data_IF_412416444146
#
_entry.id   IF_412416444146
#
_cell.length_a   1.000
_cell.length_b   1.000
_cell.length_c   1.000
_cell.angle_alpha   90.00
_cell.angle_beta   90.00
_cell.angle_gamma   90.00
#
_symmetry.space_group_name_H-M   'P 1'
#
loop_
_entity.id
_entity.type
_entity.pdbx_description
1 polymer ?
#
# COMPACT_ATOMS: atom_id res chain seq x y z
N UNK A 1 2.33 20.39 -11.05
CA UNK A 1 3.05 18.91 -11.87
C UNK A 1 2.41 19.50 -13.66
N UNK A 2 1.82 20.43 -13.79
CA UNK A 2 1.49 20.72 -15.69
C UNK A 2 2.51 21.15 -16.18
N UNK A 3 3.48 21.69 -16.02
CA UNK A 3 4.67 22.61 -16.42
C UNK A 3 5.44 21.27 -17.23
N UNK A 4 4.86 19.87 -16.67
CA UNK A 4 6.41 18.64 -16.55
C UNK A 4 5.38 17.93 -17.06
N UNK A 5 4.09 17.99 -17.90
CA UNK A 5 3.66 16.88 -18.69
C UNK A 5 3.22 15.53 -17.66
N UNK A 6 3.00 15.79 -16.64
CA UNK A 6 2.57 14.06 -15.65
C UNK A 6 1.16 14.56 -15.84
N UNK A 7 0.46 13.85 -16.04
CA UNK A 7 -1.09 13.72 -16.54
C UNK A 7 -1.16 12.55 -15.06
N UNK A 8 -0.57 11.56 -14.81
CA UNK A 8 -1.46 10.26 -13.82
C UNK A 8 -0.25 10.50 -12.58
N UNK A 9 -0.25 10.10 -11.52
CA UNK A 9 0.37 9.94 -10.25
C UNK A 9 -0.01 8.30 -9.38
N UNK A 10 1.18 7.19 -9.28
CA UNK A 10 0.29 6.37 -8.29
C UNK A 10 1.39 6.63 -7.04
N UNK A 11 0.55 6.76 -5.68
CA UNK A 11 1.34 6.50 -4.80
C UNK A 11 1.63 5.09 -3.71
N UNK A 12 2.51 4.35 -3.72
CA UNK A 12 3.39 3.63 -3.20
C UNK A 12 3.08 3.34 -2.11
N UNK A 13 1.67 3.03 -1.22
CA UNK A 13 1.75 2.62 0.31
C UNK A 13 2.21 1.29 0.91
N UNK A 14 2.86 1.79 1.86
CA UNK A 14 3.22 0.74 2.89
C UNK A 14 2.67 0.60 4.35
N UNK A 15 2.13 1.72 4.33
CA UNK A 15 1.00 1.69 5.94
C UNK A 15 -0.13 1.56 5.81
N UNK A 16 -0.73 1.05 6.69
CA UNK A 16 -2.13 0.71 6.34
C UNK A 16 -2.75 1.99 7.16
N UNK A 17 -2.37 2.68 8.04
CA UNK A 17 -2.74 3.69 8.38
C UNK A 17 -2.66 5.33 8.10
N UNK A 18 -2.03 4.87 6.60
CA UNK A 18 -2.27 5.79 5.50
C UNK A 18 -3.61 5.80 4.58
N UNK A 19 -4.52 4.80 4.93
CA UNK A 19 -5.32 4.39 3.67
C UNK A 19 -6.01 5.56 3.54
N UNK A 20 -7.13 6.20 4.62
CA UNK A 20 -7.80 6.83 4.58
C UNK A 20 -7.48 8.09 4.43
N UNK A 21 -6.73 8.88 4.79
CA UNK A 21 -5.68 10.23 3.91
C UNK A 21 -5.39 9.61 2.62
N UNK A 22 -4.87 8.58 2.31
CA UNK A 22 -4.79 8.95 0.86
C UNK A 22 -5.90 8.77 0.18
N UNK A 23 -6.61 8.04 0.38
CA UNK A 23 -8.34 7.79 -0.42
C UNK A 23 -8.42 9.66 -0.14
N UNK A 24 -8.28 10.26 0.38
CA UNK A 24 -8.88 11.73 0.37
C UNK A 24 -8.33 12.57 -0.50
N UNK A 25 -6.72 12.22 0.22
CA UNK A 25 -5.79 13.06 -0.95
C UNK A 25 -5.92 12.51 -2.62
N UNK A 26 -5.99 11.86 -2.96
CA UNK A 26 -6.38 11.00 -4.01
C UNK A 26 -7.44 11.70 -5.10
N UNK A 27 -8.49 11.90 -3.89
CA UNK A 27 -10.04 12.74 -4.65
C UNK A 27 -9.78 13.78 -4.94
N UNK A 28 -9.15 14.71 -3.36
CA UNK A 28 -8.84 15.96 -3.89
C UNK A 28 -7.75 16.13 -5.12
N UNK A 29 -6.63 15.56 -5.58
CA UNK A 29 -5.90 15.95 -6.31
C UNK A 29 -6.85 16.02 -7.88
N UNK A 30 -7.90 14.71 -7.68
CA UNK A 30 -8.83 14.51 -8.98
C UNK A 30 -9.89 15.74 -9.18
N UNK A 31 -10.31 16.09 -7.60
CA UNK A 31 -11.70 17.28 -8.14
C UNK A 31 -10.90 19.19 -8.36
N UNK A 32 -9.65 18.97 -8.04
CA UNK A 32 -9.08 20.58 -7.61
C UNK A 32 -7.65 20.57 -8.81
N UNK A 33 -7.67 19.39 -9.57
CA UNK A 33 -6.42 19.55 -10.30
C UNK A 33 -6.87 18.59 -11.80
N UNK A 34 -5.96 18.54 -12.71
CA UNK A 34 -6.18 17.27 -13.91
C UNK A 34 -5.40 15.90 -13.57
N UNK A 35 -4.93 15.89 -12.39
CA UNK A 35 -4.09 14.74 -12.49
C UNK A 35 -5.12 13.46 -11.75
N UNK A 36 -4.71 12.79 -12.40
CA UNK A 36 -5.70 11.36 -11.92
C UNK A 36 -4.92 10.53 -11.18
N UNK A 37 -5.04 10.58 -10.03
CA UNK A 37 -4.20 10.10 -8.75
C UNK A 37 -4.71 9.30 -8.04
N UNK A 38 -3.99 8.06 -8.12
CA UNK A 38 -4.19 6.53 -7.64
C UNK A 38 -3.24 6.21 -6.25
N UNK A 39 -3.62 5.46 -5.07
CA UNK A 39 -2.51 5.08 -4.22
C UNK A 39 -3.30 3.24 -4.58
N UNK A 40 -1.61 2.39 -4.48
CA UNK A 40 -1.85 1.03 -4.27
C UNK A 40 -1.27 0.96 -3.11
N UNK A 41 -1.43 -0.59 -2.04
CA UNK A 41 -1.12 -0.70 -1.18
C UNK A 41 -0.64 -2.19 -1.19
N UNK A 42 0.57 -2.14 -0.81
CA UNK A 42 0.97 -3.60 -1.02
C UNK A 42 0.56 -4.64 -0.28
N UNK A 43 0.27 -4.19 1.04
CA UNK A 43 -0.73 -5.29 1.36
C UNK A 43 -1.89 -5.92 1.46
N UNK A 44 -2.64 -5.03 0.53
CA UNK A 44 -3.88 -5.90 -0.25
C UNK A 44 -3.51 -6.50 -1.76
N UNK A 45 -2.37 -6.62 -2.18
CA UNK A 45 -1.90 -6.93 -3.46
C UNK A 45 -1.37 -8.38 -2.87
N UNK A 46 -1.52 -8.30 -1.48
CA UNK A 46 -0.81 -10.11 -1.51
C UNK A 46 -2.02 -11.18 -0.60
N UNK A 47 -2.24 -12.19 -0.74
CA UNK A 47 -2.98 -13.06 -0.11
C UNK A 47 -2.89 -13.62 0.74
N UNK A 48 -2.03 -12.84 1.53
CA UNK A 48 -1.95 -12.90 3.57
C UNK A 48 -2.03 -11.85 3.93
N UNK A 49 -1.86 -12.40 4.86
CA UNK A 49 -2.73 -11.27 6.30
C UNK A 49 -1.31 -10.65 7.15
N UNK A 50 -1.25 -9.30 6.65
CA UNK A 50 -0.15 -8.28 6.94
C UNK A 50 -0.61 -7.45 8.04
N UNK A 51 0.20 -8.07 9.17
CA UNK A 51 0.09 -7.70 10.63
C UNK A 51 1.17 -6.82 10.75
N UNK A 52 1.18 -6.22 11.72
CA UNK A 52 2.25 -5.07 12.51
C UNK A 52 3.76 -5.27 12.77
N UNK A 53 4.61 -5.38 12.24
CA UNK A 53 6.19 -5.64 12.54
C UNK A 53 5.85 -7.43 12.64
N UNK A 54 4.97 -8.43 12.51
CA UNK A 54 4.22 -9.56 12.31
C UNK A 54 5.36 -10.15 11.39
N UNK A 55 5.09 -11.77 11.22
CA UNK A 55 5.54 -12.76 10.17
C UNK A 55 6.12 -11.83 9.10
N UNK A 56 5.14 -11.28 8.51
CA UNK A 56 5.14 -11.37 6.64
C UNK A 56 5.95 -9.68 6.58
N UNK A 57 5.76 -8.37 7.36
CA UNK A 57 6.80 -7.80 7.46
C UNK A 57 8.04 -7.73 7.87
N UNK A 58 8.22 -8.78 8.81
CA UNK A 58 9.41 -9.25 9.23
C UNK A 58 10.28 -9.95 7.98
N UNK A 59 9.52 -10.75 7.60
CA UNK A 59 10.28 -11.90 6.32
C UNK A 59 10.08 -10.67 5.75
N UNK A 60 9.25 -9.80 4.90
CA UNK A 60 9.93 -9.00 3.67
C UNK A 60 11.26 -8.40 3.91
N UNK A 61 11.42 -7.43 5.17
CA UNK A 61 12.72 -6.83 5.85
C UNK A 61 14.00 -7.90 5.88
N UNK A 62 13.63 -8.84 6.15
CA UNK A 62 14.86 -9.81 6.55
C UNK A 62 15.36 -10.07 4.91
N UNK A 63 14.30 -10.32 4.12
CA UNK A 63 14.55 -10.44 2.22
C UNK A 63 15.36 -9.29 1.43
N UNK A 64 14.77 -7.84 1.83
CA UNK A 64 15.20 -6.74 1.17
C UNK A 64 16.86 -5.75 1.73
N UNK A 65 16.43 -6.41 3.53
CA UNK A 65 17.48 -5.84 3.98
C UNK A 65 17.70 -6.72 5.91
N UNK A 66 18.32 -7.71 5.88
CA UNK A 66 18.41 -8.75 6.78
C UNK A 66 19.66 -7.89 7.77
N UNK A 67 20.50 -7.09 7.59
CA UNK A 67 21.57 -6.38 8.05
C UNK A 67 20.74 -5.39 9.31
N UNK A 68 19.81 -5.22 8.89
CA UNK A 68 18.55 -4.11 9.48
C UNK A 68 17.54 -4.89 11.02
N UNK A 69 17.26 -6.08 10.39
CA UNK A 69 16.63 -6.83 11.22
C UNK A 69 17.38 -7.61 12.48
N UNK A 70 16.73 -7.70 13.58
CA UNK A 70 17.42 -8.63 14.32
C UNK A 70 16.55 -9.78 14.80
N UNK A 71 17.13 -10.78 15.96
CA UNK A 71 16.15 -11.74 15.92
C UNK A 71 14.86 -11.08 16.58
N UNK A 72 13.77 -11.88 15.94
CA UNK A 72 12.45 -11.29 16.14
C UNK A 72 11.56 -12.36 17.86
N UNK A 73 11.00 -11.38 18.28
CA UNK A 73 10.34 -11.87 19.30
C UNK A 73 8.89 -11.64 19.59
N UNK A 74 8.29 -12.41 20.09
CA UNK A 74 6.83 -13.24 19.71
C UNK A 74 5.88 -11.57 19.96
N UNK A 75 4.98 -11.17 19.42
CA UNK A 75 4.03 -10.26 19.94
C UNK A 75 3.47 -10.03 20.73
N UNK A 76 3.00 -8.99 21.34
CA UNK A 76 1.87 -9.02 22.72
C UNK A 76 0.56 -8.34 22.35
N UNK A 77 0.42 -8.41 21.40
CA UNK A 77 -0.74 -7.93 20.72
C UNK A 77 -1.45 -8.61 19.51
N UNK A 78 -2.53 -9.42 19.85
CA UNK A 78 -3.25 -10.19 18.39
C UNK A 78 -3.74 -9.49 17.53
N UNK A 79 -4.10 -8.11 17.91
CA UNK A 79 -4.90 -7.02 17.07
C UNK A 79 -4.50 -5.45 17.40
N UNK A 80 -4.94 -4.62 16.50
CA UNK A 80 -5.23 -3.20 16.04
C UNK A 80 -5.97 -2.59 17.32
N UNK A 81 -5.94 -2.48 18.85
CA UNK A 81 -6.49 -1.74 19.19
C UNK A 81 -7.64 -3.05 20.21
N UNK A 82 -8.46 -2.67 20.83
CA UNK A 82 -9.55 -3.10 21.92
C UNK A 82 -10.68 -2.48 20.91
N UNK A 83 -11.46 -3.61 20.73
CA UNK A 83 -13.37 -3.80 20.24
C UNK A 83 -14.27 -3.60 21.51
N UNK A 84 -14.66 -2.84 21.68
CA UNK A 84 -15.66 -2.78 22.82
C UNK A 84 -17.01 -2.10 22.30
N UNK A 85 -17.82 -2.81 22.11
CA UNK A 85 -19.54 -2.88 21.65
C UNK A 85 -19.70 -1.76 20.35
N UNK A 86 -18.06 -2.46 19.54
CA UNK A 86 -18.64 -1.73 18.37
C UNK A 86 -17.81 -0.84 18.10
N UNK A 87 -17.26 0.05 19.17
CA UNK A 87 -16.14 0.89 19.58
C UNK A 87 -15.12 0.27 19.75
N UNK A 88 -13.71 1.16 19.17
CA UNK A 88 -12.56 1.30 18.55
C UNK A 88 -12.17 1.94 20.97
N UNK A 89 -11.85 1.59 21.51
CA UNK A 89 -11.48 2.18 22.77
C UNK A 89 -9.74 2.14 23.25
N UNK A 90 -9.05 1.56 22.38
CA UNK A 90 -7.52 1.25 22.44
C UNK A 90 -7.43 1.79 21.20
N UNK A 91 -6.48 3.13 20.72
CA UNK A 91 -6.02 3.47 19.62
C UNK A 91 -4.80 3.70 19.49
N UNK A 92 -4.28 4.01 20.03
CA UNK A 92 -2.72 4.13 20.49
C UNK A 92 -1.81 2.79 20.56
N UNK A 93 -0.86 2.34 19.74
CA UNK A 93 -0.06 1.21 19.86
C UNK A 93 0.42 0.63 21.45
N UNK A 94 0.47 2.12 21.82
CA UNK A 94 0.86 1.52 23.50
C UNK A 94 -0.15 1.25 24.47
N UNK A 95 -1.26 1.80 24.56
CA UNK A 95 -2.07 0.80 24.95
C UNK A 95 -2.55 -0.47 24.99
N UNK A 96 -2.04 -1.17 23.75
CA UNK A 96 -2.54 -2.44 23.54
C UNK A 96 -1.26 -3.47 23.40
N UNK A 97 -0.04 -2.29 23.21
CA UNK A 97 1.21 -3.54 22.90
C UNK A 97 2.35 -2.65 23.48
N UNK A 98 3.11 -3.86 24.45
CA UNK A 98 4.64 -2.94 25.11
C UNK A 98 5.66 -3.06 23.99
N UNK A 99 6.07 -4.00 23.31
CA UNK A 99 6.53 -4.26 22.57
C UNK A 99 6.35 -3.24 20.97
N UNK A 100 5.45 -2.98 20.85
CA UNK A 100 4.47 -2.76 19.26
C UNK A 100 4.47 -3.50 18.82
N UNK A 101 4.38 -4.86 18.58
CA UNK A 101 4.25 -6.16 17.51
C UNK A 101 3.03 -6.45 17.60
N UNK A 102 2.06 -6.39 16.66
CA UNK A 102 0.22 -6.65 16.36
C UNK A 102 1.04 -8.08 15.29
N UNK A 103 0.99 -9.78 16.10
CA UNK A 103 1.02 -10.76 15.30
C UNK A 103 2.00 -11.04 15.93
N UNK A 104 2.60 -12.12 15.30
CA UNK A 104 3.69 -13.03 16.03
C UNK A 104 4.92 -13.17 14.61
N UNK A 105 5.73 -12.52 14.59
CA UNK A 105 6.94 -12.54 13.67
C UNK A 105 7.91 -13.93 13.83
N UNK A 106 8.04 -14.45 14.77
CA UNK A 106 8.96 -15.83 15.33
C UNK A 106 9.07 -16.91 13.93
N UNK A 107 7.92 -16.62 13.00
CA UNK A 107 7.84 -17.48 11.83
C UNK A 107 7.98 -16.99 10.97
N UNK A 108 9.21 -15.76 11.12
CA UNK A 108 9.61 -14.76 9.50
C UNK A 108 10.60 -15.44 9.19
N UNK A 109 10.62 -15.28 7.55
CA UNK A 109 11.94 -16.04 6.45
C UNK A 109 12.21 -15.36 5.73
N UNK A 110 13.63 -15.14 5.54
CA UNK A 110 13.59 -14.57 3.77
C UNK A 110 13.18 -14.85 2.87
N UNK A 111 13.00 -16.21 3.22
CA UNK A 111 12.15 -16.70 1.76
C UNK A 111 10.30 -16.40 1.47
N UNK A 112 10.14 -16.74 2.77
CA UNK A 112 8.65 -16.11 2.97
C UNK A 112 8.54 -14.68 2.18
N UNK A 113 9.83 -14.07 2.71
CA UNK A 113 9.94 -12.21 2.07
C UNK A 113 9.85 -12.38 0.87
N UNK A 114 11.15 -12.99 0.54
CA UNK A 114 11.29 -12.72 -1.45
C UNK A 114 10.03 -13.01 -2.30
N UNK A 115 9.02 -14.34 -1.65
CA UNK A 115 8.07 -14.48 -2.86
C UNK A 115 6.77 -13.54 -2.22
N UNK A 116 6.65 -13.12 -1.13
CA UNK A 116 5.87 -12.17 -1.15
C UNK A 116 6.12 -10.73 -1.62
N UNK A 117 7.20 -10.26 -1.57
CA UNK A 117 8.02 -9.24 -1.98
C UNK A 117 7.65 -9.62 -3.87
N UNK A 118 8.23 -10.63 -4.55
CA UNK A 118 8.03 -10.38 -5.93
C UNK A 118 6.70 -10.46 -6.27
N UNK A 119 5.85 -11.18 -5.32
CA UNK A 119 4.19 -10.94 -5.86
C UNK A 119 3.55 -9.32 -5.62
N UNK A 120 3.92 -8.60 -4.57
CA UNK A 120 3.56 -7.44 -4.44
C UNK A 120 3.99 -6.59 -6.01
N UNK A 121 5.31 -6.70 -6.25
CA UNK A 121 6.16 -6.09 -7.17
C UNK A 121 5.21 -6.36 -8.49
N UNK A 122 4.69 -7.49 -8.92
CA UNK A 122 4.06 -8.14 -10.07
C UNK A 122 2.49 -7.43 -9.71
N UNK A 123 1.89 -7.77 -9.16
CA UNK A 123 0.84 -6.71 -8.93
C UNK A 123 0.98 -5.18 -9.48
N UNK A 124 1.85 -4.51 -8.87
CA UNK A 124 2.26 -3.36 -9.22
C UNK A 124 2.57 -2.67 -10.14
N UNK A 125 3.68 -4.04 -11.26
CA UNK A 125 4.04 -3.81 -12.46
C UNK A 125 2.39 -3.88 -13.27
N UNK A 126 1.62 -4.92 -12.73
CA UNK A 126 0.05 -4.73 -13.68
C UNK A 126 -0.25 -3.98 -13.53
N UNK A 127 -1.00 -3.55 -12.30
CA UNK A 127 -1.76 -1.85 -12.24
C UNK A 127 -0.74 -1.19 -13.21
N UNK A 128 0.27 -0.77 -12.95
CA UNK A 128 0.96 0.25 -13.84
C UNK A 128 1.21 0.44 -15.25
N UNK A 129 0.71 -1.07 -15.76
CA UNK A 129 0.75 -1.55 -17.36
C UNK A 129 -0.69 -1.17 -17.87
N UNK A 130 -1.47 -1.59 -16.65
CA UNK A 130 -3.13 -1.19 -16.75
C UNK A 130 -3.47 0.35 -16.75
N UNK A 131 -3.10 1.22 -16.11
CA UNK A 131 -3.11 3.06 -16.12
C UNK A 131 -2.70 3.36 -17.32
N UNK A 132 -1.42 2.37 -18.13
CA UNK A 132 -0.85 3.12 -19.24
C UNK A 132 -1.75 3.11 -20.10
N UNK A 133 -2.57 1.71 -20.06
CA UNK A 133 -3.26 1.27 -21.51
C UNK A 133 -4.27 2.24 -21.60
N UNK A 134 -4.81 2.49 -20.23
CA UNK A 134 -5.93 2.85 -20.22
C UNK A 134 -6.33 4.34 -20.69
N UNK A 135 -5.07 5.40 -19.67
CA UNK A 135 -4.70 6.76 -20.43
C UNK A 135 -4.25 6.69 -22.04
N UNK A 136 -3.61 5.55 -22.77
CA UNK A 136 -3.26 5.89 -24.00
C UNK A 136 -5.03 5.58 -25.11
N UNK A 137 -5.91 4.70 -24.26
CA UNK A 137 -7.16 4.94 -25.12
C UNK A 137 -8.05 6.09 -24.75
N UNK A 138 -7.75 6.98 -23.84
CA UNK A 138 -8.41 8.08 -23.22
C UNK A 138 -7.95 9.68 -24.18
N UNK A 139 -7.01 9.26 -24.48
CA UNK A 139 -5.88 10.37 -25.39
C UNK A 139 -6.34 10.39 -26.91
N UNK A 140 -6.41 8.79 -27.02
CA UNK A 140 -6.75 8.99 -28.77
C UNK A 140 -8.45 8.86 -29.02
N UNK A 141 -9.32 9.04 -28.19
CA UNK A 141 -10.51 9.16 -28.43
C UNK A 141 -10.67 10.79 -27.93
N UNK A 142 -9.82 11.75 -27.27
CA UNK A 142 -9.90 13.02 -27.41
C UNK A 142 -9.36 13.15 -28.67
N UNK A 143 -8.06 13.06 -29.17
CA UNK A 143 -7.98 13.07 -30.64
C UNK A 143 -8.82 12.98 -32.35
N UNK A 144 -9.71 11.82 -31.43
CA UNK A 144 -10.35 11.79 -32.56
C UNK A 144 -11.99 12.74 -33.02
N UNK A 145 -12.50 13.06 -31.76
CA UNK A 145 -13.18 13.99 -31.36
C UNK A 145 -12.66 15.90 -32.02
N UNK A 146 -11.26 15.96 -31.70
CA UNK A 146 -10.76 17.23 -32.08
C UNK A 146 -10.93 17.06 -33.82
N UNK A 147 -10.82 15.68 -34.25
CA UNK A 147 -10.47 15.64 -36.25
C UNK A 147 -11.89 16.12 -36.56
N UNK A 148 -12.87 15.87 -36.26
CA UNK A 148 -14.49 15.89 -36.46
C UNK A 148 -14.99 17.49 -36.85
N UNK A 149 -14.46 18.28 -36.50
CA UNK A 149 -14.71 19.32 -36.09
C UNK A 149 -14.08 20.22 -37.40
N UNK A 150 -13.46 20.11 -37.89
CA UNK A 150 -13.02 20.72 -39.24
C UNK A 150 -13.49 20.50 -40.55
#
# INVERSE_FOLDING_TARGET
MDAWGVETVLIVNGHGGNREPLKHVCRRLSDETTLDAQYWEWMKAVDVDVQHAGEIETSVLQHLVPEHVGAPQPGDADSWGEWVHGAQVATYADEFSENGVVGDPTAATAETGRDVFETAVGELLELIAWLGERNAASTGRQRGEDREEC
#
